data_IF_036589094615
#
_entry.id   IF_036589094615
#
_cell.length_a   1.000
_cell.length_b   1.000
_cell.length_c   1.000
_cell.angle_alpha   90.00
_cell.angle_beta   90.00
_cell.angle_gamma   90.00
#
_symmetry.space_group_name_H-M   'P 1'
#
loop_
_entity.id
_entity.type
_entity.pdbx_description
1 polymer ?
#
# COMPACT_ATOMS: atom_id res chain seq x y z
N UNK A 1 -13.73 62.29 -3.79
CA UNK A 1 -13.25 61.42 -2.69
C UNK A 1 -13.34 60.06 -3.24
N UNK A 2 -11.85 60.02 -2.74
CA UNK A 2 -11.43 58.19 -2.86
C UNK A 2 -11.92 56.91 -2.85
N UNK A 3 -12.16 56.17 -3.52
CA UNK A 3 -12.61 54.58 -2.87
C UNK A 3 -11.21 54.07 -2.15
N UNK A 4 -11.21 54.16 -0.96
CA UNK A 4 -10.39 53.57 0.04
C UNK A 4 -10.99 52.43 0.33
N UNK A 5 -11.25 50.79 -0.59
CA UNK A 5 -11.55 49.84 0.07
C UNK A 5 -9.96 49.26 0.62
N UNK A 6 -9.21 49.49 1.53
CA UNK A 6 -8.18 48.77 2.22
C UNK A 6 -9.05 48.29 2.97
N UNK A 7 -9.35 46.56 2.81
CA UNK A 7 -8.55 45.74 3.68
C UNK A 7 -8.29 44.34 3.19
N UNK A 8 -7.29 44.72 2.53
CA UNK A 8 -6.38 43.49 2.45
C UNK A 8 -6.32 42.48 3.32
N UNK A 9 -7.05 41.48 4.31
CA UNK A 9 -6.53 40.59 5.03
C UNK A 9 -6.23 39.83 4.61
N UNK A 10 -4.60 39.83 3.92
CA UNK A 10 -4.03 38.80 3.58
C UNK A 10 -3.61 38.16 5.23
N UNK A 11 -3.99 37.52 5.83
CA UNK A 11 -3.39 37.00 6.90
C UNK A 11 -4.29 35.58 7.02
N UNK A 12 -3.90 34.76 6.08
CA UNK A 12 -2.56 33.63 6.60
C UNK A 12 -3.10 32.69 7.50
N UNK A 13 -3.83 31.76 7.55
CA UNK A 13 -3.73 30.23 8.69
C UNK A 13 -4.84 29.64 8.26
N UNK A 14 -4.97 28.95 7.45
CA UNK A 14 -6.02 27.78 7.47
C UNK A 14 -5.26 26.80 5.88
N UNK A 15 -4.21 26.96 5.81
CA UNK A 15 -2.98 25.58 6.06
C UNK A 15 -3.10 24.63 7.12
N UNK A 16 -4.10 24.42 7.22
CA UNK A 16 -4.23 23.41 8.36
C UNK A 16 -3.89 21.93 7.75
N UNK A 17 -2.42 21.81 7.46
CA UNK A 17 -1.49 21.03 7.31
C UNK A 17 -2.05 20.09 8.11
N UNK A 18 -3.32 19.54 8.10
CA UNK A 18 -3.48 17.90 8.34
C UNK A 18 -2.71 17.01 7.17
N UNK A 19 -1.44 16.90 6.80
CA UNK A 19 -1.47 15.71 6.75
C UNK A 19 -1.87 14.98 7.32
N UNK A 20 -2.84 14.15 6.79
CA UNK A 20 -3.10 12.73 6.75
C UNK A 20 -1.91 12.02 5.87
N UNK A 21 -1.06 11.67 7.40
CA UNK A 21 -0.13 10.79 7.32
C UNK A 21 -1.13 9.45 6.54
N UNK A 22 -0.88 9.30 5.57
CA UNK A 22 -1.04 7.95 4.86
C UNK A 22 -0.35 7.36 5.20
N UNK A 23 -0.18 6.63 6.32
CA UNK A 23 0.84 5.51 7.00
C UNK A 23 0.44 4.17 5.97
N UNK A 24 1.18 3.85 4.95
CA UNK A 24 1.12 2.95 3.87
C UNK A 24 0.26 1.76 4.93
N UNK A 25 -0.93 1.23 4.79
CA UNK A 25 -1.07 -0.05 5.70
C UNK A 25 -0.16 -1.00 5.78
N UNK A 26 0.04 -1.59 6.68
CA UNK A 26 1.07 -3.00 6.69
C UNK A 26 0.97 -4.16 5.08
N UNK A 27 -0.52 -4.29 5.16
CA UNK A 27 -0.76 -4.77 4.07
C UNK A 27 -0.22 -4.55 2.73
N UNK A 28 -0.32 -3.12 2.47
CA UNK A 28 0.54 -2.47 1.05
C UNK A 28 1.42 -2.94 0.98
N UNK A 29 2.40 -2.45 2.16
CA UNK A 29 4.21 -2.61 2.22
C UNK A 29 4.31 -4.25 1.52
N UNK A 30 3.91 -5.12 2.30
CA UNK A 30 3.71 -6.24 2.17
C UNK A 30 3.54 -7.22 0.81
N UNK A 31 2.53 -6.40 -0.17
CA UNK A 31 2.16 -6.36 -1.37
C UNK A 31 2.90 -5.87 -2.30
N UNK A 32 3.44 -4.62 -2.02
CA UNK A 32 4.81 -4.16 -2.92
C UNK A 32 6.65 -4.93 -3.05
N UNK A 33 6.30 -5.07 -1.80
CA UNK A 33 8.01 -6.50 -1.75
C UNK A 33 7.13 -7.79 -2.36
N UNK A 34 5.96 -8.27 -2.25
CA UNK A 34 5.57 -9.82 -3.09
C UNK A 34 5.83 -9.58 -4.59
N UNK A 35 5.70 -8.72 -5.16
CA UNK A 35 5.29 -8.31 -6.62
C UNK A 35 7.00 -7.90 -7.02
N UNK A 36 7.44 -7.69 -6.02
CA UNK A 36 9.37 -7.28 -6.72
C UNK A 36 9.96 -9.01 -6.89
N UNK A 37 9.57 -9.75 -5.77
CA UNK A 37 10.68 -10.65 -5.52
C UNK A 37 9.92 -11.47 -6.25
N UNK A 38 9.01 -11.72 -7.41
CA UNK A 38 8.77 -13.22 -8.06
C UNK A 38 9.48 -12.41 -9.45
N UNK A 39 9.39 -11.47 -10.23
CA UNK A 39 9.73 -11.15 -10.92
C UNK A 39 11.26 -11.19 -11.27
N UNK A 40 12.02 -10.47 -9.82
CA UNK A 40 13.01 -10.33 -9.68
C UNK A 40 14.22 -11.86 -9.74
N UNK A 41 13.39 -12.73 -9.03
CA UNK A 41 13.71 -14.30 -9.23
C UNK A 41 13.51 -14.81 -10.61
N UNK A 42 12.54 -14.67 -11.46
CA UNK A 42 12.19 -15.19 -12.62
C UNK A 42 12.71 -14.42 -13.80
N UNK A 43 13.04 -13.04 -13.79
CA UNK A 43 14.32 -12.73 -14.32
C UNK A 43 15.47 -13.26 -14.62
N UNK A 44 16.58 -13.35 -13.15
CA UNK A 44 17.56 -14.36 -13.30
C UNK A 44 17.62 -15.52 -13.37
N UNK A 45 16.31 -16.31 -13.58
CA UNK A 45 16.07 -17.87 -14.12
C UNK A 45 16.18 -17.64 -15.96
N UNK A 46 15.59 -16.72 -15.81
CA UNK A 46 15.56 -16.46 -17.58
C UNK A 46 16.54 -16.04 -18.06
N UNK A 47 17.28 -14.84 -17.57
CA UNK A 47 18.47 -14.57 -18.62
C UNK A 47 19.41 -16.16 -18.26
N UNK A 48 19.53 -16.58 -16.89
CA UNK A 48 20.53 -17.64 -16.97
C UNK A 48 20.19 -18.58 -18.28
N UNK A 49 18.56 -19.00 -18.41
CA UNK A 49 18.40 -20.05 -19.05
C UNK A 49 18.56 -19.33 -20.89
N UNK A 50 18.22 -18.31 -20.94
CA UNK A 50 18.71 -17.51 -22.07
C UNK A 50 19.98 -17.39 -22.86
N UNK A 51 20.82 -17.49 -21.86
CA UNK A 51 22.44 -17.62 -22.32
C UNK A 51 23.15 -18.81 -22.65
N UNK A 52 22.20 -19.81 -21.53
CA UNK A 52 22.26 -21.48 -21.51
C UNK A 52 22.07 -21.66 -22.93
N UNK A 53 20.89 -21.18 -23.66
CA UNK A 53 20.07 -21.73 -24.67
C UNK A 53 20.60 -21.10 -25.64
N UNK A 54 21.68 -19.80 -25.72
CA UNK A 54 22.02 -18.90 -27.05
C UNK A 54 20.72 -18.13 -27.25
N UNK A 55 19.65 -18.34 -26.48
CA UNK A 55 18.46 -17.44 -26.74
C UNK A 55 17.64 -16.35 -25.99
N UNK A 56 18.15 -14.94 -26.24
CA UNK A 56 17.46 -14.15 -25.48
C UNK A 56 16.24 -13.89 -25.07
N UNK A 57 15.65 -13.99 -26.61
CA UNK A 57 14.21 -14.25 -26.89
C UNK A 57 13.48 -15.50 -25.83
N UNK A 58 13.88 -16.38 -26.26
CA UNK A 58 13.39 -17.51 -24.89
C UNK A 58 13.57 -17.30 -23.82
N UNK A 59 15.30 -16.87 -23.47
CA UNK A 59 14.76 -16.98 -21.79
C UNK A 59 14.42 -15.63 -21.20
N UNK A 60 14.14 -14.20 -22.06
CA UNK A 60 13.01 -13.06 -21.17
C UNK A 60 11.59 -14.02 -21.61
N UNK A 61 11.39 -14.74 -22.57
CA UNK A 61 9.90 -14.70 -22.63
C UNK A 61 9.55 -15.86 -21.19
N UNK A 62 10.90 -16.95 -20.82
CA UNK A 62 10.33 -17.73 -20.28
C UNK A 62 10.49 -17.38 -18.31
N UNK A 63 11.45 -16.11 -18.56
CA UNK A 63 11.72 -15.31 -17.59
C UNK A 63 10.54 -14.65 -16.68
N UNK A 64 9.78 -14.41 -17.13
CA UNK A 64 8.85 -13.77 -17.04
C UNK A 64 7.51 -14.19 -16.88
N UNK A 65 7.20 -15.42 -17.79
CA UNK A 65 6.21 -15.88 -17.79
C UNK A 65 6.24 -16.94 -16.36
N UNK A 66 7.49 -17.46 -15.76
CA UNK A 66 7.89 -18.53 -14.66
C UNK A 66 7.70 -17.10 -13.36
N UNK A 67 8.12 -15.80 -13.85
CA UNK A 67 8.21 -14.90 -12.51
C UNK A 67 7.35 -14.66 -12.39
N UNK A 68 6.21 -14.02 -13.39
CA UNK A 68 4.73 -14.19 -13.01
C UNK A 68 3.60 -15.10 -12.39
N UNK A 69 3.62 -16.42 -12.46
CA UNK A 69 3.29 -17.49 -12.29
C UNK A 69 3.72 -17.72 -10.85
N UNK A 70 4.91 -17.63 -10.25
CA UNK A 70 5.40 -17.73 -8.99
C UNK A 70 5.28 -16.73 -8.51
N UNK A 71 4.71 -14.78 -8.91
CA UNK A 71 4.41 -13.83 -8.24
C UNK A 71 3.04 -14.21 -7.74
N UNK A 72 2.09 -14.65 -8.37
CA UNK A 72 0.64 -14.65 -8.50
C UNK A 72 0.21 -16.13 -7.28
N UNK A 73 1.33 -17.00 -7.31
CA UNK A 73 1.13 -17.85 -6.68
C UNK A 73 1.29 -17.64 -5.08
N UNK A 74 2.41 -16.42 -5.03
CA UNK A 74 2.61 -15.94 -3.60
C UNK A 74 1.81 -15.03 -3.58
N UNK A 75 1.29 -14.11 -4.38
CA UNK A 75 0.18 -13.41 -3.97
C UNK A 75 -0.79 -13.74 -3.05
N UNK A 76 -1.25 -15.14 -3.92
CA UNK A 76 -2.31 -15.60 -3.69
C UNK A 76 -2.18 -16.44 -2.29
N UNK A 77 -1.18 -16.54 -1.85
CA UNK A 77 -0.83 -17.67 -0.96
C UNK A 77 -0.83 -16.75 0.42
N UNK A 78 -0.15 -15.06 0.14
CA UNK A 78 0.37 -14.04 0.86
C UNK A 78 -0.89 -13.55 1.43
N UNK A 79 -2.25 -13.20 0.45
CA UNK A 79 -3.57 -12.79 0.68
C UNK A 79 -4.56 -13.62 1.73
N UNK A 80 -4.17 -15.20 1.55
CA UNK A 80 -5.14 -15.29 2.24
C UNK A 80 -4.25 -15.66 4.05
N UNK A 81 -3.57 -15.35 4.15
CA UNK A 81 -2.26 -15.21 5.90
C UNK A 81 -2.81 -13.63 5.92
N UNK A 82 -2.86 -12.97 5.06
CA UNK A 82 -3.47 -11.64 5.14
C UNK A 82 -4.71 -11.21 5.68
N UNK A 83 -5.66 -12.27 5.31
CA UNK A 83 -7.01 -12.07 5.62
C UNK A 83 -7.63 -12.37 7.05
N UNK A 84 -7.06 -13.38 7.18
CA UNK A 84 -6.88 -13.67 8.68
C UNK A 84 -6.29 -13.40 9.70
N UNK A 85 -6.12 -12.06 9.32
CA UNK A 85 -5.33 -11.10 10.98
C UNK A 85 -6.11 -9.45 10.85
N UNK A 86 -7.85 -9.35 10.26
CA UNK A 86 -8.26 -8.74 10.22
C UNK A 86 -9.50 -8.95 11.11
N UNK A 87 -9.70 -9.84 11.63
CA UNK A 87 -10.85 -10.03 12.76
C UNK A 87 -10.84 -9.88 13.96
N UNK A 88 -9.70 -8.95 14.44
CA UNK A 88 -8.96 -8.40 15.45
C UNK A 88 -8.84 -7.13 16.11
N UNK A 89 -9.57 -6.40 15.58
CA UNK A 89 -9.74 -5.05 16.09
C UNK A 89 -10.50 -4.02 15.67
N UNK A 90 -11.93 -4.66 15.44
CA UNK A 90 -13.62 -4.07 15.87
C UNK A 90 -14.00 -4.52 17.11
N UNK A 91 -13.28 -5.22 18.01
CA UNK A 91 -13.87 -6.30 19.17
C UNK A 91 -13.45 -4.92 20.38
N UNK A 92 -12.83 -3.92 20.30
CA UNK A 92 -12.61 -2.65 21.07
C UNK A 92 -13.63 -1.97 20.85
N UNK A 93 -14.90 -2.66 21.06
CA UNK A 93 -16.11 -1.65 21.62
C UNK A 93 -15.77 -0.43 22.45
N UNK A 94 -15.89 0.88 22.55
CA UNK A 94 -16.06 1.33 23.34
C UNK A 94 -17.17 1.13 24.41
N UNK A 95 -16.93 0.13 24.95
CA UNK A 95 -17.42 0.09 26.74
C UNK A 95 -16.96 1.29 27.69
N UNK A 96 -18.02 2.52 28.33
CA UNK A 96 -18.23 3.11 28.92
C UNK A 96 -17.77 4.74 28.60
N UNK A 97 -19.85 5.17 27.97
CA UNK A 97 -19.76 6.75 29.15
C UNK A 97 -21.54 6.25 29.25
N UNK A 98 -21.96 5.65 30.55
CA UNK A 98 -23.64 5.95 31.04
C UNK A 98 -23.12 7.09 31.22
N UNK A 99 -24.68 8.17 30.09
CA UNK A 99 -24.73 9.30 30.61
C UNK A 99 -25.48 9.49 31.63
N UNK A 100 -24.66 10.13 32.51
CA UNK A 100 -24.94 11.00 33.91
C UNK A 100 -25.83 12.10 33.63
N UNK A 101 -26.61 12.03 33.33
CA UNK A 101 -28.04 13.39 33.60
C UNK A 101 -28.98 12.90 34.29
N UNK A 102 -28.76 11.99 35.40
CA UNK A 102 -29.45 11.69 36.55
C UNK A 102 -29.10 12.36 38.10
N UNK A 103 -28.44 12.96 38.34
CA UNK A 103 -28.61 14.20 39.63
C UNK A 103 -27.96 15.20 39.90
N UNK A 104 -29.20 16.45 39.97
CA UNK A 104 -28.77 17.65 40.07
C UNK A 104 -30.06 18.40 39.86
#
# INVERSE_FOLDING_TARGET
MIRLAGDTRETFSTYRGGMAHDNPSSGEMMRRVGFGTGLSIGMGVGVALGVALDNMALGIGFGIALGTVVMIAFAVAASRLAQGGREQESDAAPADEPDDRSAG
#
